data_IF_539727155828
#
_entry.id   IF_539727155828
#
_cell.length_a   1.000
_cell.length_b   1.000
_cell.length_c   1.000
_cell.angle_alpha   90.00
_cell.angle_beta   90.00
_cell.angle_gamma   90.00
#
_symmetry.space_group_name_H-M   'P 1'
#
loop_
_entity.id
_entity.type
_entity.pdbx_description
1 polymer ?
#
# COMPACT_ATOMS: atom_id res chain seq x y z
N UNK A 1 15.33 -20.67 7.65
CA UNK A 1 14.50 -19.94 6.51
C UNK A 1 13.68 -19.47 7.43
N UNK A 2 12.73 -19.96 8.41
CA UNK A 2 11.77 -19.13 10.09
C UNK A 2 12.14 -17.77 10.12
N UNK A 3 13.43 -18.18 10.98
CA UNK A 3 14.12 -17.10 11.73
C UNK A 3 14.43 -16.32 10.98
N UNK A 4 15.21 -16.54 9.63
CA UNK A 4 14.94 -15.75 9.03
C UNK A 4 14.26 -14.53 8.41
N UNK A 5 13.23 -14.98 7.56
CA UNK A 5 12.05 -14.79 7.29
C UNK A 5 11.75 -13.27 8.51
N UNK A 6 11.49 -13.80 9.78
CA UNK A 6 11.33 -12.91 10.89
C UNK A 6 12.37 -11.44 10.95
N UNK A 7 13.51 -11.45 10.58
CA UNK A 7 14.56 -11.02 10.40
C UNK A 7 14.57 -10.08 9.63
N UNK A 8 14.22 -10.58 8.12
CA UNK A 8 14.67 -10.02 7.13
C UNK A 8 13.65 -11.00 5.96
N UNK A 9 12.47 -9.50 5.88
CA UNK A 9 10.90 -10.10 4.98
C UNK A 9 11.22 -10.51 3.23
N UNK A 10 12.24 -10.39 3.56
CA UNK A 10 12.48 -10.70 2.07
C UNK A 10 13.31 -11.95 1.34
N UNK A 11 13.79 -12.68 2.47
CA UNK A 11 13.92 -13.90 2.71
C UNK A 11 12.82 -15.10 2.31
N UNK A 12 11.22 -14.27 1.99
CA UNK A 12 10.03 -15.20 1.87
C UNK A 12 9.96 -15.27 0.46
N UNK A 13 10.94 -14.75 -0.43
CA UNK A 13 11.55 -14.92 -1.90
C UNK A 13 11.96 -16.47 -2.35
N UNK A 14 12.88 -16.79 -1.33
CA UNK A 14 13.63 -17.94 -1.06
C UNK A 14 12.79 -19.27 -0.62
N UNK A 15 12.02 -18.62 0.34
CA UNK A 15 10.67 -19.81 1.36
C UNK A 15 10.21 -20.96 0.22
N UNK A 16 10.43 -22.45 0.82
CA UNK A 16 9.70 -23.35 0.46
C UNK A 16 8.19 -23.26 0.16
N UNK A 17 7.35 -24.08 -0.71
CA UNK A 17 6.23 -23.39 -0.93
C UNK A 17 4.96 -23.96 0.51
N UNK A 18 5.47 -24.71 1.33
CA UNK A 18 5.21 -24.91 2.53
C UNK A 18 4.73 -23.53 3.43
N UNK A 19 5.73 -22.52 3.40
CA UNK A 19 6.06 -21.83 4.10
C UNK A 19 5.03 -20.16 3.55
N UNK A 20 4.75 -20.98 2.20
CA UNK A 20 4.31 -19.73 1.14
C UNK A 20 2.57 -19.93 1.61
N UNK A 21 2.57 -21.00 1.99
CA UNK A 21 1.09 -21.39 1.91
C UNK A 21 0.56 -21.02 3.88
N UNK A 22 1.46 -20.92 4.13
CA UNK A 22 0.98 -20.14 5.97
C UNK A 22 0.85 -18.35 5.95
N UNK A 23 -0.44 -18.08 5.91
CA UNK A 23 -0.46 -17.11 6.00
C UNK A 23 -0.11 -16.08 7.16
N UNK A 24 0.40 -16.93 8.57
CA UNK A 24 1.15 -16.08 9.73
C UNK A 24 2.70 -15.80 9.01
N UNK A 25 3.41 -16.52 8.83
CA UNK A 25 4.53 -16.94 8.10
C UNK A 25 4.75 -15.72 7.11
N UNK A 26 3.66 -15.66 5.97
CA UNK A 26 3.55 -14.34 4.80
C UNK A 26 3.32 -12.70 5.52
N UNK A 27 2.24 -12.86 7.01
CA UNK A 27 2.11 -11.83 7.41
C UNK A 27 3.06 -11.47 8.20
N UNK A 28 4.29 -11.95 9.30
CA UNK A 28 5.33 -12.04 9.48
C UNK A 28 6.24 -11.05 8.55
N UNK A 29 6.75 -11.84 7.48
CA UNK A 29 7.64 -11.69 6.76
C UNK A 29 7.09 -9.98 6.45
N UNK A 30 5.54 -9.58 6.00
CA UNK A 30 5.05 -8.46 5.61
C UNK A 30 5.52 -7.73 6.18
N UNK A 31 5.54 -7.56 7.86
CA UNK A 31 5.36 -6.81 8.87
C UNK A 31 7.09 -6.68 9.33
N UNK A 32 8.17 -7.29 8.92
CA UNK A 32 9.68 -7.11 8.84
C UNK A 32 10.02 -6.35 7.82
N UNK A 33 9.24 -6.88 6.40
CA UNK A 33 9.43 -5.37 5.44
C UNK A 33 7.99 -5.65 4.55
N UNK A 34 7.82 -4.72 4.64
CA UNK A 34 5.75 -4.68 3.58
C UNK A 34 6.37 -5.14 2.18
N UNK A 35 7.38 -4.70 1.66
CA UNK A 35 7.71 -4.68 -0.15
C UNK A 35 7.97 -6.57 -0.02
N UNK A 36 7.73 -7.46 1.10
CA UNK A 36 7.77 -8.96 1.15
C UNK A 36 6.76 -9.57 0.24
N UNK A 37 5.19 -8.43 0.46
CA UNK A 37 4.06 -9.16 -0.45
C UNK A 37 4.38 -9.31 -2.38
N UNK A 38 5.50 -9.04 -2.62
CA UNK A 38 6.01 -9.46 -3.81
C UNK A 38 6.19 -10.47 -4.13
N UNK A 39 6.83 -11.37 -2.89
CA UNK A 39 6.84 -12.33 -2.99
C UNK A 39 6.10 -13.65 -2.50
N UNK A 40 4.98 -13.12 -2.24
CA UNK A 40 3.48 -13.88 -1.49
C UNK A 40 2.93 -14.39 -2.52
N UNK A 41 2.08 -15.64 -2.84
CA UNK A 41 1.26 -16.10 -3.50
C UNK A 41 0.04 -15.25 -4.09
N UNK A 42 -0.62 -15.52 -4.90
CA UNK A 42 -1.85 -14.39 -5.45
C UNK A 42 -2.81 -14.55 -4.28
N UNK A 43 -3.28 -15.94 -3.73
CA UNK A 43 -3.87 -15.88 -2.60
C UNK A 43 -3.77 -15.08 -1.62
N UNK A 44 -2.44 -15.23 -1.09
CA UNK A 44 -1.87 -13.75 0.13
C UNK A 44 -2.00 -12.76 -0.55
N UNK A 45 -2.04 -12.46 -1.52
CA UNK A 45 -2.25 -10.38 -2.13
C UNK A 45 -3.50 -10.68 -2.15
N UNK A 46 -4.67 -11.61 -2.39
CA UNK A 46 -5.71 -11.10 -2.24
C UNK A 46 -6.23 -11.23 -0.51
N UNK A 47 -5.59 -11.52 0.08
CA UNK A 47 -5.69 -11.54 1.76
C UNK A 47 -5.79 -10.01 2.37
N UNK A 48 -6.67 -9.95 2.74
CA UNK A 48 -7.20 -8.49 3.56
C UNK A 48 -6.12 -7.94 4.45
N UNK A 49 -5.61 -9.21 5.80
CA UNK A 49 -5.06 -9.04 6.66
C UNK A 49 -3.89 -8.80 6.42
N UNK A 50 -3.09 -9.91 5.22
CA UNK A 50 -1.70 -10.02 4.92
C UNK A 50 -1.42 -8.41 4.40
N UNK A 51 -2.13 -7.90 3.16
CA UNK A 51 -1.57 -6.81 2.83
C UNK A 51 -2.38 -5.55 3.49
N UNK A 52 -3.03 -5.59 4.41
CA UNK A 52 -2.99 -4.75 5.55
C UNK A 52 -1.83 -4.55 5.88
N UNK A 53 -1.23 -5.89 6.62
CA UNK A 53 0.05 -5.77 7.25
C UNK A 53 1.11 -5.52 5.98
N UNK A 54 1.42 -5.48 5.28
CA UNK A 54 2.37 -5.15 4.25
C UNK A 54 2.08 -3.51 4.47
N UNK A 55 1.09 -3.20 3.75
CA UNK A 55 1.03 -1.26 3.68
C UNK A 55 0.85 -0.49 4.79
N UNK A 56 0.70 -1.12 6.08
CA UNK A 56 1.07 -0.54 7.20
C UNK A 56 2.66 -0.38 7.44
N UNK A 57 3.33 -1.32 7.00
CA UNK A 57 4.68 -1.25 6.49
C UNK A 57 5.50 -0.54 6.06
N UNK A 58 5.18 -0.61 4.74
CA UNK A 58 5.27 0.26 3.48
C UNK A 58 4.19 0.42 2.79
N UNK A 59 3.36 1.23 2.57
CA UNK A 59 1.94 1.59 1.83
C UNK A 59 2.69 1.41 0.39
N UNK A 60 3.94 1.98 -0.24
CA UNK A 60 3.89 1.53 -1.78
C UNK A 60 3.62 -0.38 -1.97
N UNK A 61 3.74 -0.82 -0.54
CA UNK A 61 3.43 -2.79 -1.13
C UNK A 61 2.07 -2.24 -1.81
N UNK A 62 0.81 -1.39 -1.71
CA UNK A 62 -0.21 -1.86 -2.29
C UNK A 62 -0.34 -1.97 -3.74
N UNK A 63 0.88 -1.70 -4.70
CA UNK A 63 1.42 -2.29 -5.71
C UNK A 63 0.58 -4.09 -6.21
N UNK A 64 1.39 -4.91 -5.12
CA UNK A 64 1.37 -6.08 -5.08
C UNK A 64 -0.11 -6.40 -4.70
N UNK A 65 -1.09 -5.51 -4.29
CA UNK A 65 -2.40 -6.11 -3.73
C UNK A 65 -3.45 -6.41 -5.03
N UNK A 66 -4.55 -7.28 -4.95
CA UNK A 66 -5.45 -7.71 -6.18
C UNK A 66 -5.79 -6.36 -6.56
N UNK A 67 -6.25 -6.63 -7.32
CA UNK A 67 -7.69 -4.79 -7.72
C UNK A 67 -8.80 -5.03 -7.09
N UNK A 68 -8.58 -5.79 -6.30
CA UNK A 68 -9.90 -5.58 -4.99
C UNK A 68 -9.53 -5.17 -4.45
N UNK A 69 -8.52 -5.49 -3.16
CA UNK A 69 -7.82 -4.65 -2.31
C UNK A 69 -7.44 -3.55 -2.97
N UNK A 70 -7.01 -2.85 -4.10
CA UNK A 70 -6.63 -1.46 -4.54
C UNK A 70 -7.72 -0.82 -4.81
N UNK A 71 -9.27 -1.37 -4.56
CA UNK A 71 -10.50 -0.72 -4.79
C UNK A 71 -10.93 -0.61 -3.15
N UNK A 72 -10.29 -1.69 -2.33
CA UNK A 72 -10.54 -1.24 -0.84
C UNK A 72 -10.54 0.06 -0.32
N UNK A 73 -11.32 0.37 0.36
CA UNK A 73 -10.78 2.24 0.86
C UNK A 73 -10.24 2.30 2.21
N UNK A 74 -10.34 0.74 2.68
CA UNK A 74 -9.57 1.14 4.50
C UNK A 74 -8.50 1.01 4.10
N UNK A 75 -7.86 -0.02 2.85
CA UNK A 75 -6.24 -0.24 2.72
C UNK A 75 -5.90 0.46 2.08
N UNK A 76 -6.52 1.38 1.29
CA UNK A 76 -6.12 2.24 0.32
C UNK A 76 -5.64 3.37 1.10
N UNK A 77 -6.92 4.05 2.37
CA UNK A 77 -6.25 4.96 3.35
C UNK A 77 -5.64 4.59 4.09
N UNK A 78 -5.48 3.04 4.30
CA UNK A 78 -4.02 2.93 5.67
C UNK A 78 -2.75 3.23 4.71
N UNK A 79 -2.62 2.52 3.45
CA UNK A 79 -1.90 2.91 2.34
C UNK A 79 -0.94 4.49 2.11
N UNK A 80 -2.15 5.58 1.59
CA UNK A 80 -1.94 6.42 1.44
C UNK A 80 -1.45 7.23 2.50
N UNK A 81 -1.81 7.09 4.04
CA UNK A 81 -1.13 7.33 5.56
C UNK A 81 0.24 6.98 5.45
N UNK A 82 0.81 6.40 5.19
CA UNK A 82 1.62 5.66 5.41
C UNK A 82 2.63 6.08 4.46
N UNK A 83 2.22 6.38 3.36
CA UNK A 83 2.86 6.67 1.92
C UNK A 83 2.04 7.31 0.80
N UNK A 84 1.96 8.35 0.86
CA UNK A 84 1.01 9.32 0.00
C UNK A 84 1.26 9.09 -1.20
N UNK A 85 2.84 8.82 -1.81
CA UNK A 85 2.54 8.05 -3.23
C UNK A 85 2.22 7.11 -3.54
N UNK A 86 1.42 6.09 -2.22
CA UNK A 86 0.60 4.39 -2.91
C UNK A 86 -0.66 5.13 -3.38
N UNK A 87 -1.31 6.88 -3.49
CA UNK A 87 -2.38 6.72 -4.62
C UNK A 87 -1.58 5.97 -5.74
N UNK A 88 -1.14 6.14 -5.98
CA UNK A 88 -0.50 5.84 -7.57
C UNK A 88 -0.74 4.54 -7.77
N UNK A 89 -1.16 3.75 -6.78
CA UNK A 89 -1.35 1.95 -7.00
C UNK A 89 -2.99 2.06 -6.67
N UNK A 90 -3.90 2.88 -5.87
CA UNK A 90 -5.25 2.88 -5.75
C UNK A 90 -5.74 2.75 -6.97
N UNK A 91 -7.22 1.93 -7.09
CA UNK A 91 -8.35 2.12 -8.02
C UNK A 91 -8.60 3.44 -8.45
N UNK A 92 -8.89 3.28 -9.99
CA UNK A 92 -9.63 4.98 -9.77
C UNK A 92 -10.45 5.33 -9.31
N UNK A 93 -11.58 5.10 -9.05
CA UNK A 93 -12.84 5.36 -8.15
C UNK A 93 -11.97 6.41 -7.03
N UNK A 94 -11.02 5.26 -6.28
CA UNK A 94 -10.36 5.96 -5.12
C UNK A 94 -9.43 6.80 -5.48
N UNK A 95 -8.78 7.35 -6.44
CA UNK A 95 -8.30 8.17 -6.74
C UNK A 95 -9.29 9.27 -7.24
N UNK A 96 -10.43 9.04 -7.68
CA UNK A 96 -11.33 10.31 -7.53
C UNK A 96 -11.83 10.66 -6.35
N UNK A 97 -11.52 9.69 -5.20
CA UNK A 97 -12.36 9.99 -3.52
C UNK A 97 -11.24 10.99 -2.92
N UNK A 98 -12.06 12.11 -2.85
CA UNK A 98 -11.47 13.49 -2.68
C UNK A 98 -11.00 13.39 -0.88
N UNK A 99 -11.43 12.29 0.16
CA UNK A 99 -11.16 12.42 1.13
C UNK A 99 -9.37 11.49 1.49
N UNK A 100 -9.26 10.16 0.29
CA UNK A 100 -8.41 9.32 -0.01
C UNK A 100 -6.76 11.05 -0.71
N UNK A 101 -7.30 11.37 -1.78
CA UNK A 101 -6.82 12.43 -2.24
C UNK A 101 -6.37 13.27 -1.08
N UNK A 102 -6.76 13.61 -0.22
CA UNK A 102 -6.84 14.95 0.56
C UNK A 102 -5.77 14.04 1.53
N UNK A 103 -5.70 13.27 2.29
CA UNK A 103 -4.75 11.76 3.09
C UNK A 103 -3.01 11.63 2.31
N UNK A 104 -3.21 11.85 0.74
CA UNK A 104 -2.25 11.29 0.60
C UNK A 104 -1.65 12.78 0.17
N UNK A 105 -2.21 13.69 -0.49
CA UNK A 105 -1.65 15.03 -0.35
C UNK A 105 -1.02 15.68 0.76
N UNK A 106 -1.60 15.44 2.39
CA UNK A 106 -1.63 15.87 3.56
C UNK A 106 -0.06 14.99 3.68
N UNK A 107 -0.18 13.59 3.26
CA UNK A 107 1.35 13.25 3.52
C UNK A 107 2.62 13.27 2.94
N UNK A 108 2.11 13.57 1.68
CA UNK A 108 2.96 14.35 0.86
C UNK A 108 2.98 15.08 -0.34
N UNK A 109 2.94 16.25 -0.94
CA UNK A 109 2.18 16.99 -1.91
C UNK A 109 2.50 16.60 -3.14
N UNK A 110 3.48 15.47 -3.56
CA UNK A 110 3.84 15.38 -4.81
C UNK A 110 2.76 14.18 -5.44
N UNK A 111 2.11 13.69 -4.10
CA UNK A 111 0.90 12.93 -4.55
C UNK A 111 -0.52 13.08 -5.34
N UNK A 112 -0.48 14.44 -5.54
CA UNK A 112 -1.56 15.26 -6.14
C UNK A 112 -1.43 15.14 -7.64
N UNK A 113 -0.51 14.55 -8.29
CA UNK A 113 -0.03 14.00 -9.54
C UNK A 113 -0.64 12.67 -10.26
N UNK A 114 -1.23 11.86 -8.77
CA UNK A 114 -1.77 10.46 -8.77
C UNK A 114 -3.51 10.44 -8.57
N UNK A 115 -3.79 11.65 -8.31
CA UNK A 115 -5.55 11.91 -7.91
C UNK A 115 -6.30 12.14 -9.80
N UNK A 116 -7.42 11.66 -9.26
CA UNK A 116 -7.98 12.14 -11.03
C UNK A 116 -7.80 13.81 -11.16
N UNK A 117 -8.22 14.06 -12.62
CA UNK A 117 -7.84 15.13 -12.85
C UNK A 117 -9.08 15.97 -12.31
N UNK A 118 -9.66 15.87 -12.00
CA UNK A 118 -10.76 16.65 -11.65
C UNK A 118 -10.53 17.37 -9.78
N UNK A 119 -9.76 16.73 -9.39
CA UNK A 119 -9.23 16.81 -8.03
C UNK A 119 -7.75 17.45 -7.91
N UNK A 120 -7.05 17.13 -9.27
CA UNK A 120 -5.73 17.98 -9.39
C UNK A 120 -5.47 19.98 -9.82
N UNK A 121 -6.92 20.36 -9.88
CA UNK A 121 -7.30 21.37 -10.20
C UNK A 121 -8.45 22.02 -8.50
N UNK A 122 -9.07 21.08 -7.78
CA UNK A 122 -9.89 21.15 -6.88
C UNK A 122 -8.73 22.45 -5.84
N UNK A 123 -8.96 23.72 -5.50
CA UNK A 123 -8.74 24.66 -4.83
C UNK A 123 -7.90 24.03 -3.00
N UNK A 124 -8.50 23.30 -2.46
CA UNK A 124 -8.69 22.81 -1.28
C UNK A 124 -7.74 21.48 -1.58
N UNK A 125 -7.69 20.67 -2.31
CA UNK A 125 -6.37 19.49 -2.73
C UNK A 125 -5.24 20.17 -2.53
N UNK A 126 -5.18 21.06 -4.04
CA UNK A 126 -4.23 22.29 -4.14
C UNK A 126 -3.26 22.90 -3.46
N UNK A 127 -4.33 23.46 -2.24
CA UNK A 127 -3.77 24.09 -1.07
C UNK A 127 -3.21 23.60 -0.08
N UNK A 128 -3.68 22.17 -0.32
CA UNK A 128 -3.25 21.13 1.39
C UNK A 128 -1.40 20.78 0.05
N UNK A 129 -1.55 20.45 -0.82
CA UNK A 129 -0.30 20.02 -1.56
C UNK A 129 0.61 21.25 -1.48
N UNK A 130 0.42 22.31 -1.46
CA UNK A 130 1.24 23.01 -2.17
C UNK A 130 1.91 23.64 -0.45
N UNK A 131 1.15 23.60 0.53
CA UNK A 131 1.79 22.98 1.96
C UNK A 131 2.67 22.56 2.26
N UNK A 132 2.81 21.24 1.83
CA UNK A 132 3.54 20.42 2.27
C UNK A 132 5.13 19.93 1.16
N UNK A 133 4.81 20.76 0.16
CA UNK A 133 6.03 21.29 -0.82
C UNK A 133 7.09 22.58 -0.29
N UNK A 134 6.99 22.85 1.25
CA UNK A 134 7.87 23.81 1.45
C UNK A 134 8.61 23.12 2.89
#
# INVERSE_FOLDING_TARGET
>A
TFELIKKDGLALRDAPPELLGDQEMVAEACWANGMALQFAPVDMRDDPEVVTCAVTRAGAALVWASDGLRADREIVLRAVSQNGGALEYADESLRADREIVLAAVAQRGIALRYAADALRDDREVVGVAARQSR
#
